data_IF_001659572656
#
_entry.id   IF_001659572656
#
_cell.length_a   1.000
_cell.length_b   1.000
_cell.length_c   1.000
_cell.angle_alpha   90.00
_cell.angle_beta   90.00
_cell.angle_gamma   90.00
#
_symmetry.space_group_name_H-M   'P 1'
#
loop_
_entity.id
_entity.type
_entity.pdbx_description
1 polymer ?
#
# COMPACT_ATOMS: atom_id res chain seq x y z
N UNK A 1 12.31 10.21 -10.66
CA UNK A 1 11.44 9.80 -9.35
C UNK A 1 11.28 10.99 -8.72
N UNK A 2 12.15 12.29 -8.21
CA UNK A 2 11.66 12.93 -7.19
C UNK A 2 10.80 13.69 -8.03
N UNK A 3 10.72 13.88 -9.77
CA UNK A 3 9.89 15.00 -10.17
C UNK A 3 7.96 14.55 -10.00
N UNK A 4 8.25 13.04 -9.56
CA UNK A 4 6.84 12.91 -9.18
C UNK A 4 6.06 12.79 -8.37
N UNK A 5 7.36 12.76 -6.92
CA UNK A 5 6.78 13.24 -5.57
C UNK A 5 6.68 14.55 -5.32
N UNK A 6 6.78 15.41 -6.46
CA UNK A 6 6.86 16.66 -5.62
C UNK A 6 5.13 17.73 -6.41
N UNK A 7 5.06 16.44 -7.27
CA UNK A 7 3.86 16.78 -8.40
C UNK A 7 2.37 16.70 -7.87
N UNK A 8 2.35 15.32 -6.46
CA UNK A 8 1.08 15.35 -5.67
C UNK A 8 1.06 16.42 -5.09
N UNK A 9 1.65 17.06 -4.25
CA UNK A 9 1.61 18.20 -3.05
C UNK A 9 1.41 17.15 -2.10
N UNK A 10 1.40 15.95 -1.74
CA UNK A 10 1.26 15.10 -0.28
C UNK A 10 2.53 15.10 0.28
N UNK A 11 2.27 15.29 1.67
CA UNK A 11 3.94 15.32 2.73
C UNK A 11 4.40 14.46 2.56
N UNK A 12 5.92 14.75 2.75
CA UNK A 12 7.05 13.55 2.82
C UNK A 12 6.74 12.46 3.89
N UNK A 13 5.69 12.45 5.03
CA UNK A 13 5.36 11.60 6.28
C UNK A 13 4.46 10.50 5.14
N UNK A 14 3.84 10.87 4.37
CA UNK A 14 2.94 9.75 3.58
C UNK A 14 3.50 8.99 2.64
N UNK A 15 4.25 9.87 2.18
CA UNK A 15 5.42 9.05 0.65
C UNK A 15 5.89 7.45 1.63
N UNK A 16 6.21 7.95 2.54
CA UNK A 16 7.12 6.85 3.52
C UNK A 16 6.79 6.10 4.46
N UNK A 17 6.82 5.11 4.32
CA UNK A 17 6.37 3.89 6.18
C UNK A 17 4.50 3.97 6.08
N UNK A 18 3.81 4.77 5.23
CA UNK A 18 2.31 4.85 5.58
C UNK A 18 1.54 4.63 4.40
N UNK A 19 2.22 3.43 3.62
CA UNK A 19 1.23 2.75 2.39
C UNK A 19 0.75 2.25 2.55
N UNK A 20 0.21 1.77 3.83
CA UNK A 20 -0.99 1.10 4.02
C UNK A 20 -2.64 1.91 4.33
N UNK A 21 -2.43 2.27 5.69
CA UNK A 21 -3.04 3.45 5.48
C UNK A 21 -3.55 4.43 4.52
N UNK A 22 -2.91 4.66 3.58
CA UNK A 22 -3.08 5.23 2.39
C UNK A 22 -3.79 4.27 1.54
N UNK A 23 -3.57 3.30 0.93
CA UNK A 23 -4.32 2.29 -0.03
C UNK A 23 -5.41 1.82 0.39
N UNK A 24 -5.30 2.07 1.98
CA UNK A 24 -7.19 1.62 2.43
C UNK A 24 -7.85 3.16 2.15
N UNK A 25 -7.38 4.18 2.55
CA UNK A 25 -8.21 5.25 2.25
C UNK A 25 -8.39 6.12 0.51
N UNK A 26 -7.69 5.63 0.10
CA UNK A 26 -7.37 5.00 -1.94
C UNK A 26 -8.92 4.24 -1.89
N UNK A 27 -8.25 3.05 -1.74
CA UNK A 27 -9.24 2.07 -1.92
C UNK A 27 -11.08 2.51 -1.34
N UNK A 28 -11.27 2.86 -0.10
CA UNK A 28 -12.48 3.39 -0.21
C UNK A 28 -13.00 4.41 -1.11
N UNK A 29 -12.28 5.54 -0.77
CA UNK A 29 -12.35 6.63 -1.69
C UNK A 29 -13.26 6.49 -3.62
N UNK A 30 -12.15 6.03 -3.80
CA UNK A 30 -12.20 5.80 -5.46
C UNK A 30 -12.42 4.05 -5.10
N UNK A 31 -13.45 3.45 -4.46
CA UNK A 31 -14.12 2.09 -5.10
C UNK A 31 -13.21 0.80 -5.92
N UNK A 32 -11.62 1.01 -5.61
CA UNK A 32 -10.60 0.40 -6.25
C UNK A 32 -10.05 -0.37 -5.23
N UNK A 33 -9.99 -1.83 -6.07
CA UNK A 33 -8.65 -2.78 -5.25
C UNK A 33 -7.27 -2.73 -4.91
N UNK A 34 -7.37 -2.84 -3.47
CA UNK A 34 -6.11 -2.77 -3.01
C UNK A 34 -4.86 -3.95 -3.80
N UNK A 35 -3.63 -3.74 -4.04
CA UNK A 35 -2.78 -4.44 -4.68
C UNK A 35 -1.44 -4.05 -3.46
N UNK A 36 -1.59 -5.17 -2.93
CA UNK A 36 0.34 -5.23 -2.37
C UNK A 36 1.46 -5.79 -2.69
N UNK A 37 2.78 -5.50 -2.44
CA UNK A 37 4.26 -6.60 -2.18
C UNK A 37 4.13 -7.22 -1.12
N UNK A 38 4.37 -8.67 -1.49
CA UNK A 38 4.23 -9.11 0.12
C UNK A 38 5.13 -10.38 -0.24
N UNK A 39 6.33 -10.03 0.44
CA UNK A 39 7.44 -11.16 0.83
C UNK A 39 7.87 -11.73 1.93
N UNK A 40 8.35 -12.91 1.90
CA UNK A 40 8.62 -13.74 3.23
C UNK A 40 9.77 -13.02 3.86
N UNK A 41 9.89 -12.09 5.10
CA UNK A 41 11.20 -12.21 5.89
C UNK A 41 11.66 -13.55 6.61
N UNK A 42 13.12 -12.87 7.43
CA UNK A 42 13.32 -13.59 8.35
C UNK A 42 12.44 -13.55 9.80
N UNK A 43 12.00 -14.52 10.76
CA UNK A 43 11.24 -14.00 11.79
C UNK A 43 11.54 -15.41 13.03
N UNK A 44 12.03 -14.90 14.22
CA UNK A 44 12.13 -15.76 15.32
C UNK A 44 10.57 -16.14 15.97
N UNK A 45 9.96 -15.49 15.28
CA UNK A 45 8.10 -15.67 16.10
C UNK A 45 7.34 -16.47 15.26
N UNK A 46 8.10 -17.27 14.11
CA UNK A 46 7.60 -18.43 12.82
C UNK A 46 8.51 -19.63 13.04
N UNK A 47 7.42 -20.43 12.89
CA UNK A 47 8.34 -21.75 13.32
C UNK A 47 8.83 -22.22 12.55
N UNK A 48 8.93 -21.94 10.59
CA UNK A 48 9.51 -22.21 9.86
C UNK A 48 10.57 -20.84 9.94
N UNK A 49 10.86 -20.23 10.66
CA UNK A 49 11.84 -19.06 10.54
C UNK A 49 11.48 -18.28 9.94
N UNK A 50 10.40 -17.96 9.24
CA UNK A 50 10.09 -17.07 7.68
C UNK A 50 8.59 -16.38 7.75
N UNK A 51 8.30 -15.60 7.65
CA UNK A 51 7.17 -14.87 8.36
C UNK A 51 6.23 -13.65 6.65
N UNK A 52 5.71 -13.64 6.63
CA UNK A 52 5.02 -12.85 5.71
C UNK A 52 5.33 -11.31 6.28
N UNK A 53 5.29 -10.73 5.35
CA UNK A 53 5.49 -9.41 5.27
C UNK A 53 5.24 -8.57 4.09
N UNK A 54 3.80 -7.46 4.53
CA UNK A 54 3.79 -6.54 3.37
C UNK A 54 4.72 -5.43 3.14
N UNK A 55 5.48 -5.16 1.94
CA UNK A 55 6.34 -4.34 1.96
C UNK A 55 5.79 -2.97 1.38
N UNK A 56 4.89 -2.95 0.31
CA UNK A 56 3.88 -2.00 -0.22
C UNK A 56 2.74 -2.15 -0.26
N UNK A 57 2.03 -0.94 -0.54
CA UNK A 57 0.19 -1.75 -0.86
C UNK A 57 0.04 -0.15 -1.73
N UNK A 58 -0.50 -0.21 -2.08
CA UNK A 58 -1.37 0.95 -3.62
C UNK A 58 -2.94 0.73 -3.78
N UNK A 59 -3.02 1.31 -5.01
CA UNK A 59 -4.34 0.68 -5.59
C UNK A 59 -4.50 0.39 -7.14
N UNK A 60 -4.65 -0.29 -7.52
CA UNK A 60 -4.71 -0.41 -8.84
C UNK A 60 -5.88 0.22 -9.94
N UNK A 61 -5.55 0.99 -10.81
CA UNK A 61 -6.89 1.72 -11.79
C UNK A 61 -7.17 0.93 -12.74
N UNK A 62 -8.45 0.74 -13.10
CA UNK A 62 -9.04 0.33 -14.46
C UNK A 62 -7.96 -0.26 -15.46
N UNK A 63 -7.13 0.88 -15.69
CA UNK A 63 -6.25 1.01 -17.02
C UNK A 63 -5.15 0.16 -16.39
N UNK A 64 -4.83 -0.58 -15.32
CA UNK A 64 -3.73 -1.60 -14.58
C UNK A 64 -2.77 -0.80 -14.25
N UNK A 65 -2.73 0.63 -14.13
CA UNK A 65 -1.80 1.50 -13.15
C UNK A 65 -1.64 1.41 -12.11
N UNK A 66 -0.59 1.36 -11.25
CA UNK A 66 -1.04 1.70 -9.70
C UNK A 66 -0.44 2.80 -9.25
N UNK A 67 -1.77 3.11 -7.70
CA UNK A 67 -1.52 4.81 -7.80
C UNK A 67 -1.04 5.09 -5.94
N UNK A 68 -0.96 5.68 -5.79
CA UNK A 68 -0.09 5.56 -4.36
C UNK A 68 -0.03 7.44 -4.01
N UNK A 69 0.32 7.94 -2.67
CA UNK A 69 0.92 8.72 -2.21
C UNK A 69 2.02 9.79 -3.11
N UNK A 70 2.74 8.67 -4.15
CA UNK A 70 3.24 8.92 -5.19
C UNK A 70 3.00 9.32 -6.74
N UNK A 71 1.61 9.03 -6.66
CA UNK A 71 0.82 9.37 -8.17
C UNK A 71 1.13 7.88 -8.08
N UNK A 72 0.27 8.19 -10.03
CA UNK A 72 0.64 7.00 -10.89
C UNK A 72 2.28 6.41 -11.95
N UNK A 73 2.28 4.80 -11.22
CA UNK A 73 3.24 4.56 -11.71
C UNK A 73 2.90 2.66 -12.09
N UNK A 74 3.92 2.39 -12.99
CA UNK A 74 4.23 1.18 -13.60
C UNK A 74 4.60 0.13 -12.44
N UNK A 75 3.39 -0.84 -12.19
CA UNK A 75 3.72 -1.95 -11.44
C UNK A 75 5.09 -2.72 -11.38
N UNK A 76 5.78 -2.81 -12.40
CA UNK A 76 6.65 -3.72 -13.06
C UNK A 76 7.88 -2.98 -11.85
N UNK A 77 7.71 -1.41 -12.47
CA UNK A 77 8.74 -0.48 -11.58
C UNK A 77 8.95 -0.24 -10.15
N UNK A 78 7.67 -1.22 -9.50
CA UNK A 78 7.43 -1.33 -8.12
C UNK A 78 8.30 -2.30 -7.84
N UNK A 79 7.85 -3.55 -8.46
CA UNK A 79 8.85 -4.85 -8.01
C UNK A 79 10.46 -4.45 -8.30
N UNK A 80 10.74 -3.62 -9.60
CA UNK A 80 12.00 -3.53 -9.55
C UNK A 80 12.55 -2.46 -8.70
N UNK A 81 12.24 -1.53 -7.75
CA UNK A 81 12.66 -0.47 -6.92
C UNK A 81 12.56 -1.40 -5.97
N UNK A 82 11.67 -2.44 -5.03
CA UNK A 82 11.66 -2.83 -3.66
C UNK A 82 12.54 -4.29 -3.87
N UNK A 83 12.87 -4.75 -5.24
CA UNK A 83 13.51 -6.23 -4.95
C UNK A 83 14.69 -6.28 -5.73
N UNK A 84 15.26 -4.96 -6.00
CA UNK A 84 16.91 -4.69 -7.08
C UNK A 84 17.35 -5.03 -5.45
N UNK A 85 17.70 -4.71 -3.88
CA UNK A 85 18.59 -4.00 -3.68
C UNK A 85 18.66 -5.18 -2.28
N UNK A 86 17.46 -6.10 -2.11
CA UNK A 86 17.09 -6.63 -0.89
C UNK A 86 17.91 -8.35 -0.71
N UNK A 87 18.58 -8.40 -1.97
CA UNK A 87 19.58 -10.09 -1.17
C UNK A 87 18.74 -11.15 -1.09
N UNK A 88 19.72 -11.92 0.11
CA UNK A 88 18.59 -12.93 0.58
C UNK A 88 18.05 -13.00 1.90
N UNK A 89 17.57 -11.50 2.00
CA UNK A 89 16.51 -11.05 3.31
C UNK A 89 15.44 -11.48 2.96
N UNK A 90 14.63 -11.20 1.44
CA UNK A 90 13.51 -11.37 1.41
C UNK A 90 13.05 -12.56 0.43
N UNK A 91 12.14 -13.68 0.29
CA UNK A 91 11.90 -14.35 -0.55
C UNK A 91 10.48 -14.28 -0.97
N UNK A 92 9.83 -15.30 -1.74
CA UNK A 92 8.76 -15.34 -2.44
C UNK A 92 7.93 -14.44 -2.46
N UNK A 93 8.55 -13.51 -3.18
CA UNK A 93 8.15 -11.50 -3.59
C UNK A 93 6.80 -12.32 -4.52
N UNK A 94 5.26 -11.72 -4.14
CA UNK A 94 4.23 -11.91 -5.22
C UNK A 94 3.43 -10.70 -5.24
N UNK A 95 2.87 -10.47 -5.93
CA UNK A 95 2.14 -9.13 -5.62
C UNK A 95 0.47 -10.21 -5.45
N UNK A 96 -0.27 -9.47 -4.51
CA UNK A 96 -1.28 -9.63 -4.21
C UNK A 96 -2.66 -8.73 -3.91
N UNK A 97 -3.46 -9.07 -5.17
CA UNK A 97 -4.87 -7.89 -5.49
C UNK A 97 -5.55 -8.67 -4.34
N UNK A 98 -6.34 -7.41 -3.44
CA UNK A 98 -7.19 -7.71 -2.58
C UNK A 98 -8.07 -6.69 -2.88
N UNK A 99 -10.05 -6.97 -2.87
CA UNK A 99 -10.72 -6.57 -2.91
C UNK A 99 -11.05 -5.12 -2.78
N UNK A 100 -11.03 -5.14 -1.03
CA UNK A 100 -11.32 -3.85 -0.36
C UNK A 100 -10.13 -3.20 0.57
N UNK A 101 -10.33 -2.47 1.17
CA UNK A 101 -9.50 -2.05 2.53
C UNK A 101 -9.49 -2.90 3.52
N UNK A 102 -10.71 -3.59 3.78
CA UNK A 102 -11.06 -4.93 4.64
C UNK A 102 -10.11 -6.17 4.49
N UNK A 103 -10.15 -6.30 3.23
CA UNK A 103 -9.02 -7.44 2.30
C UNK A 103 -8.24 -7.07 2.76
N UNK A 104 -7.93 -5.89 2.43
CA UNK A 104 -6.04 -5.69 2.96
C UNK A 104 -5.64 -5.69 4.32
N UNK A 105 -6.85 -4.90 5.40
CA UNK A 105 -6.39 -5.59 6.79
C UNK A 105 -6.20 -6.84 7.23
N UNK A 106 -7.16 -8.00 6.61
CA UNK A 106 -7.04 -9.01 7.43
C UNK A 106 -5.84 -9.41 6.52
N UNK A 107 -5.52 -9.55 5.55
CA UNK A 107 -4.12 -10.14 5.05
C UNK A 107 -3.01 -9.36 6.04
N UNK A 108 -2.98 -7.95 6.22
CA UNK A 108 -2.03 -7.17 7.65
C UNK A 108 -2.24 -8.47 8.47
N UNK A 109 -3.02 -8.69 9.22
CA UNK A 109 -3.17 -9.24 10.27
C UNK A 109 -2.63 -11.13 10.43
N UNK A 110 -2.71 -11.40 9.08
CA UNK A 110 -2.08 -12.89 9.01
C UNK A 110 -0.43 -12.67 8.94
N UNK A 111 0.37 -11.74 8.18
CA UNK A 111 1.24 -11.17 8.13
C UNK A 111 1.83 -10.08 9.65
N UNK A 112 1.08 -9.98 10.14
CA UNK A 112 0.90 -9.20 11.67
C UNK A 112 -0.30 -9.51 12.36
N UNK A 113 -0.05 -10.26 13.44
CA UNK A 113 -0.99 -10.82 14.69
C UNK A 113 -1.16 -9.89 15.17
N UNK A 114 0.17 -9.10 15.45
CA UNK A 114 0.08 -7.74 16.85
C UNK A 114 -0.98 -6.73 16.46
N UNK A 115 -1.29 -6.88 15.01
CA UNK A 115 -2.42 -5.65 13.92
C UNK A 115 -3.93 -6.39 14.88
N UNK A 116 -4.03 -7.11 15.76
CA UNK A 116 -5.40 -7.49 16.21
C UNK A 116 -5.44 -6.62 17.65
N UNK A 117 -3.97 -6.47 18.36
CA UNK A 117 -4.31 -5.79 19.68
C UNK A 117 -5.32 -4.40 19.19
N UNK A 118 -5.82 -4.15 20.02
CA UNK A 118 -7.00 -2.86 20.08
C UNK A 118 -6.13 -1.76 20.02
N UNK A 119 -4.99 -1.41 20.46
CA UNK A 119 -4.64 -0.36 20.43
C UNK A 119 -3.56 0.20 19.07
N UNK A 120 -3.24 -1.03 18.31
CA UNK A 120 -2.71 -1.15 17.10
C UNK A 120 -3.79 -0.82 15.92
N UNK A 121 -5.16 -1.52 16.05
CA UNK A 121 -6.53 -1.24 15.39
C UNK A 121 -6.82 0.27 14.97
N UNK A 122 -6.63 1.10 16.69
CA UNK A 122 -7.17 2.34 16.79
C UNK A 122 -6.34 2.44 16.08
N UNK A 123 -4.92 2.74 16.14
CA UNK A 123 -3.97 3.80 15.54
C UNK A 123 -4.12 3.45 14.12
N UNK A 124 -4.24 2.30 13.36
CA UNK A 124 -4.56 1.92 12.07
C UNK A 124 -5.84 2.42 11.90
N UNK A 125 -6.50 2.23 12.35
CA UNK A 125 -7.71 3.51 12.02
C UNK A 125 -7.60 4.79 12.00
N UNK A 126 -7.37 5.21 12.76
CA UNK A 126 -6.93 6.83 12.94
C UNK A 126 -5.97 7.35 12.03
N UNK A 127 -5.01 6.67 11.41
CA UNK A 127 -3.86 6.81 10.35
C UNK A 127 -4.97 6.65 9.12
N UNK A 128 -6.02 5.99 8.86
CA UNK A 128 -6.72 5.81 7.67
C UNK A 128 -7.72 7.38 7.82
N UNK A 129 -8.12 7.62 8.94
CA UNK A 129 -8.43 8.53 8.73
C UNK A 129 -8.25 10.13 8.16
N UNK A 130 -6.92 9.96 8.45
CA UNK A 130 -5.84 10.96 8.41
C UNK A 130 -5.66 11.06 6.91
N UNK A 131 -5.67 9.40 6.65
CA UNK A 131 -5.11 9.41 4.75
C UNK A 131 -6.02 9.86 4.15
N UNK A 132 -6.90 9.53 4.68
CA UNK A 132 -8.64 10.21 3.82
C UNK A 132 -8.63 11.53 3.52
N UNK A 133 -8.24 12.17 4.71
CA UNK A 133 -8.21 13.89 4.26
C UNK A 133 -7.13 14.17 3.30
N UNK A 134 -5.55 13.59 3.68
CA UNK A 134 -4.79 13.74 2.72
C UNK A 134 -4.76 13.38 1.20
N UNK A 135 -5.84 12.08 0.95
CA UNK A 135 -5.94 11.86 -0.17
C UNK A 135 -7.05 13.18 -0.79
N UNK A 136 -8.48 12.76 -0.31
CA UNK A 136 -9.24 13.57 -0.69
C UNK A 136 -8.75 14.92 -1.31
N UNK A 137 -7.63 15.51 -0.31
CA UNK A 137 -6.98 17.19 -0.91
C UNK A 137 -6.11 16.93 -2.12
N UNK A 138 -5.25 16.09 -1.89
CA UNK A 138 -4.10 16.19 -3.00
C UNK A 138 -4.26 14.82 -4.06
N UNK A 139 -5.34 13.85 -3.84
CA UNK A 139 -4.91 12.60 -4.60
C UNK A 139 -6.25 12.18 -5.77
N UNK A 140 -7.40 12.36 -5.29
CA UNK A 140 -8.82 11.95 -5.65
C UNK A 140 -8.79 12.66 -6.80
N UNK A 141 -8.56 14.09 -7.05
CA UNK A 141 -8.86 14.63 -8.40
C UNK A 141 -7.68 14.38 -8.88
N UNK A 142 -6.80 13.86 -9.21
CA UNK A 142 -6.05 13.13 -10.18
C UNK A 142 -5.65 12.07 -10.64
N UNK A 143 -6.74 11.01 -9.66
CA UNK A 143 -7.17 9.73 -10.10
C UNK A 143 -8.56 9.70 -11.02
N UNK A 144 -9.31 10.52 -10.72
CA UNK A 144 -11.16 10.31 -11.53
C UNK A 144 -10.90 10.35 -13.05
N UNK A 145 -9.67 11.72 -13.43
CA UNK A 145 -9.12 11.41 -14.90
C UNK A 145 -9.36 9.71 -15.78
N UNK A 146 -8.62 9.05 -14.79
CA UNK A 146 -8.53 7.62 -15.12
C UNK A 146 -9.48 6.39 -14.48
N UNK A 147 -10.69 7.16 -14.23
CA UNK A 147 -11.75 6.33 -13.59
C UNK A 147 -13.06 6.65 -14.41
N UNK A 148 -12.63 7.35 -15.54
CA UNK A 148 -13.75 8.23 -16.55
C UNK A 148 -13.40 7.00 -17.63
N UNK A 149 -14.23 6.21 -18.20
CA UNK A 149 -14.09 5.75 -19.76
C UNK A 149 -14.44 6.43 -21.15
N UNK A 150 -13.43 6.70 -21.63
CA UNK A 150 -13.18 7.62 -22.63
C UNK A 150 -14.22 7.19 -23.44
#
# INVERSE_FOLDING_TARGET
MLDKLLATGVPEEWRHGRCYPMASALSDLLSLPVVTLTVSTRSDHSPTGWREHVVHAWVRSPDGEGFDAGGFFDESGVQTTFLANTGTIWRNARVIEHADSAALFSHLVECFPEAMDPTHRLHFDILCQQASEVAQEHLVHLAMPALTPA
#
